data_IF_331527956187
#
_entry.id   IF_331527956187
#
_cell.length_a   1.000
_cell.length_b   1.000
_cell.length_c   1.000
_cell.angle_alpha   90.00
_cell.angle_beta   90.00
_cell.angle_gamma   90.00
#
_symmetry.space_group_name_H-M   'P 1'
#
loop_
_entity.id
_entity.type
_entity.pdbx_description
1 polymer ?
#
# COMPACT_ATOMS: atom_id res chain seq x y z
N UNK A 1 -15.52 -10.69 -5.33
CA UNK A 1 -16.30 -11.03 -5.03
C UNK A 1 -16.35 -12.21 -3.76
N UNK A 2 -15.79 -13.19 -4.17
CA UNK A 2 -15.30 -14.49 -3.72
C UNK A 2 -14.95 -14.05 -2.34
N UNK A 3 -14.01 -13.34 -2.13
CA UNK A 3 -13.13 -13.07 -0.92
C UNK A 3 -14.53 -12.79 0.25
N UNK A 4 -15.48 -11.54 0.11
CA UNK A 4 -16.30 -11.43 0.82
C UNK A 4 -17.24 -12.33 0.88
N UNK A 5 -17.53 -13.47 0.06
CA UNK A 5 -18.40 -14.80 0.55
C UNK A 5 -17.68 -15.45 1.50
N UNK A 6 -16.60 -15.62 1.26
CA UNK A 6 -15.61 -16.67 2.37
C UNK A 6 -16.10 -15.82 3.79
N UNK A 7 -15.12 -14.60 3.64
CA UNK A 7 -15.71 -13.78 5.07
C UNK A 7 -16.63 -13.19 5.70
N UNK A 8 -18.09 -13.77 4.96
CA UNK A 8 -19.15 -13.23 5.60
C UNK A 8 -19.55 -15.19 6.13
N UNK A 9 -19.41 -15.90 5.27
CA UNK A 9 -19.26 -17.74 5.75
C UNK A 9 -18.45 -17.76 7.30
N UNK A 10 -17.52 -17.18 7.35
CA UNK A 10 -16.69 -17.30 8.48
C UNK A 10 -17.08 -16.47 9.68
N UNK A 11 -17.38 -15.44 9.62
CA UNK A 11 -18.42 -14.69 10.39
C UNK A 11 -19.59 -15.21 10.85
N UNK A 12 -20.12 -15.86 10.08
CA UNK A 12 -21.52 -16.55 10.56
C UNK A 12 -22.98 -15.34 9.63
N UNK A 13 -22.30 -13.63 8.98
CA UNK A 13 -23.38 -13.23 8.93
C UNK A 13 -23.90 -13.13 8.07
N UNK A 14 -25.55 -12.24 7.49
CA UNK A 14 -26.04 -12.26 6.30
C UNK A 14 -25.48 -11.78 5.04
N UNK A 15 -26.27 -11.26 3.86
CA UNK A 15 -26.01 -10.66 2.76
C UNK A 15 -25.68 -9.02 3.05
N UNK A 16 -26.18 -8.87 3.87
CA UNK A 16 -26.93 -7.29 4.20
C UNK A 16 -25.54 -6.80 5.42
N UNK A 17 -25.28 -7.06 5.49
CA UNK A 17 -24.11 -6.82 6.87
C UNK A 17 -22.87 -6.51 5.80
N UNK A 18 -22.33 -5.26 6.56
CA UNK A 18 -21.33 -4.73 6.42
C UNK A 18 -19.81 -5.76 6.71
N UNK A 19 -19.36 -6.07 5.43
CA UNK A 19 -17.91 -6.93 5.92
C UNK A 19 -16.94 -5.85 6.22
N UNK A 20 -17.06 -4.57 6.43
CA UNK A 20 -15.64 -3.84 6.42
C UNK A 20 -15.21 -3.68 7.85
N UNK A 21 -16.14 -4.55 9.06
CA UNK A 21 -15.50 -4.24 10.32
C UNK A 21 -14.83 -6.07 10.59
N UNK A 22 -15.34 -6.68 9.44
CA UNK A 22 -15.01 -8.70 9.79
C UNK A 22 -13.95 -8.62 9.48
N UNK A 23 -13.43 -8.25 8.16
CA UNK A 23 -11.73 -8.34 8.01
C UNK A 23 -11.09 -8.00 8.97
N UNK A 24 -10.87 -6.62 9.31
CA UNK A 24 -10.12 -6.52 10.71
C UNK A 24 -10.02 -7.53 12.09
N UNK A 25 -11.42 -8.04 12.32
CA UNK A 25 -11.47 -8.59 13.18
C UNK A 25 -11.11 -10.34 13.00
N UNK A 26 -10.84 -10.59 11.55
CA UNK A 26 -10.48 -11.85 11.29
C UNK A 26 -8.49 -11.92 11.11
N UNK A 27 -8.30 -10.46 11.26
CA UNK A 27 -7.29 -10.68 10.82
C UNK A 27 -6.65 -10.20 8.99
N UNK A 28 -7.84 -10.62 7.91
CA UNK A 28 -7.59 -10.68 6.99
C UNK A 28 -7.82 -9.37 6.18
N UNK A 29 -7.05 -9.02 5.22
CA UNK A 29 -7.00 -8.23 4.14
C UNK A 29 -8.07 -7.71 3.03
N UNK A 30 -8.54 -6.63 3.08
CA UNK A 30 -9.24 -6.50 1.77
C UNK A 30 -8.33 -6.67 0.47
N UNK A 31 -8.89 -6.87 -0.76
CA UNK A 31 -8.51 -6.81 -1.73
C UNK A 31 -7.34 -5.55 -1.79
N UNK A 32 -8.11 -4.29 -1.99
CA UNK A 32 -7.43 -3.17 -2.12
C UNK A 32 -6.46 -2.97 -1.29
N UNK A 33 -6.01 -3.38 0.25
CA UNK A 33 -5.67 -3.73 0.99
C UNK A 33 -4.08 -4.84 0.84
N UNK A 34 -4.19 -5.64 0.14
CA UNK A 34 -3.39 -6.78 -0.42
C UNK A 34 -2.73 -5.98 -1.43
N UNK A 35 -3.35 -5.41 -2.44
CA UNK A 35 -2.82 -5.02 -3.29
C UNK A 35 -1.96 -3.72 -2.93
N UNK A 36 -2.12 -3.22 -2.31
CA UNK A 36 -1.54 -1.73 -2.10
C UNK A 36 -0.26 -2.80 -1.12
N UNK A 37 -0.45 -3.75 -0.11
CA UNK A 37 0.59 -4.27 0.96
C UNK A 37 2.07 -5.09 -0.28
N UNK A 38 1.33 -5.49 -1.72
CA UNK A 38 2.35 -6.24 -2.49
C UNK A 38 3.01 -5.38 -3.29
N UNK A 39 2.45 -4.04 -3.78
CA UNK A 39 2.76 -2.93 -4.29
C UNK A 39 4.15 -2.31 -3.88
N UNK A 40 3.64 -2.25 -2.76
CA UNK A 40 4.88 -1.55 -1.30
C UNK A 40 6.10 -2.16 -1.05
N UNK A 41 5.62 -3.67 -0.98
CA UNK A 41 6.82 -4.40 -0.74
C UNK A 41 7.91 -4.55 -2.03
N UNK A 42 7.00 -4.63 -3.09
CA UNK A 42 7.71 -4.91 -4.50
C UNK A 42 9.13 -3.13 -4.23
N UNK A 43 8.38 -2.46 -4.54
CA UNK A 43 9.00 -1.28 -4.71
C UNK A 43 10.28 -1.08 -3.45
N UNK A 44 10.01 -1.63 -1.69
CA UNK A 44 10.47 -1.30 -0.86
C UNK A 44 11.89 -2.68 -1.25
N UNK A 45 11.73 -3.48 -1.55
CA UNK A 45 12.42 -4.75 -2.22
C UNK A 45 13.64 -4.73 -3.50
N UNK A 46 12.84 -3.43 -4.27
CA UNK A 46 13.83 -2.88 -5.51
C UNK A 46 13.96 -1.68 -5.45
N UNK A 47 13.92 -1.10 -4.00
CA UNK A 47 14.23 0.01 -4.37
C UNK A 47 15.25 1.05 -4.72
N UNK A 48 16.65 0.39 -5.23
CA UNK A 48 18.18 0.23 -5.68
C UNK A 48 17.66 0.71 -7.22
N UNK A 49 16.81 -0.81 -7.90
CA UNK A 49 16.33 0.17 -8.76
C UNK A 49 15.53 1.19 -9.26
N UNK A 50 14.16 1.41 -8.73
CA UNK A 50 13.95 2.44 -9.13
C UNK A 50 14.65 3.84 -8.27
N UNK A 51 15.56 4.30 -8.04
CA UNK A 51 16.69 5.19 -7.77
C UNK A 51 17.67 5.26 -6.94
N UNK A 52 18.55 5.09 -6.68
CA UNK A 52 19.43 6.14 -6.38
C UNK A 52 20.07 6.93 -7.68
N UNK A 53 19.59 8.29 -7.30
CA UNK A 53 20.38 9.42 -8.51
C UNK A 53 21.54 9.88 -7.28
N UNK A 54 22.57 9.44 -8.48
CA UNK A 54 24.35 10.37 -7.42
C UNK A 54 23.97 11.56 -8.04
N UNK A 55 22.87 12.57 -7.46
CA UNK A 55 22.94 13.58 -7.65
C UNK A 55 23.44 14.43 -5.88
N UNK A 56 24.44 15.03 -5.81
CA UNK A 56 25.41 15.63 -4.35
C UNK A 56 24.56 17.01 -4.31
N UNK A 57 23.44 17.14 -4.31
CA UNK A 57 22.21 18.37 -4.55
C UNK A 57 21.13 18.20 -3.73
N UNK A 58 21.14 18.78 -1.81
CA UNK A 58 19.93 18.88 -0.73
C UNK A 58 19.00 19.63 -1.59
N UNK A 59 18.09 18.92 -2.10
CA UNK A 59 16.58 19.57 -2.87
C UNK A 59 15.57 18.64 -1.58
N UNK A 60 14.53 19.55 -1.39
CA UNK A 60 13.63 19.50 0.08
C UNK A 60 13.08 18.13 -0.80
N UNK A 61 12.48 17.25 -1.74
CA UNK A 61 11.95 16.32 -2.08
C UNK A 61 12.87 14.97 -2.67
N UNK A 62 14.32 14.96 -1.88
CA UNK A 62 15.29 13.92 -2.34
C UNK A 62 15.04 12.50 -1.73
N UNK A 63 13.96 12.19 -0.62
CA UNK A 63 13.51 10.79 -0.58
C UNK A 63 12.81 11.08 -1.27
N UNK A 64 11.64 11.21 -1.66
CA UNK A 64 10.34 10.63 -2.86
C UNK A 64 11.16 9.90 -4.15
N UNK A 65 10.66 8.99 -4.49
CA UNK A 65 10.89 7.76 -5.56
C UNK A 65 10.00 8.54 -6.88
N UNK A 66 11.21 8.97 -8.02
CA UNK A 66 10.52 9.13 -9.06
C UNK A 66 10.10 8.13 -10.12
N UNK A 67 8.59 8.53 -10.13
CA UNK A 67 7.81 7.40 -10.67
C UNK A 67 8.61 8.05 -12.29
N UNK A 68 8.83 7.18 -13.28
CA UNK A 68 9.01 7.62 -14.50
C UNK A 68 7.87 7.55 -15.58
N UNK A 69 7.76 8.96 -15.68
CA UNK A 69 6.95 9.91 -16.37
C UNK A 69 6.62 9.51 -17.71
N UNK A 70 6.15 8.44 -18.19
CA UNK A 70 5.88 7.82 -19.48
C UNK A 70 5.36 8.74 -19.81
N UNK A 71 5.66 9.20 -21.17
CA UNK A 71 5.05 10.10 -22.35
C UNK A 71 3.17 10.22 -22.44
N UNK A 72 2.70 9.24 -22.12
CA UNK A 72 1.22 8.40 -21.95
C UNK A 72 0.55 8.48 -20.76
N UNK A 73 -0.45 9.53 -20.60
CA UNK A 73 -1.47 9.13 -19.19
C UNK A 73 -1.92 7.83 -19.48
N UNK A 74 -1.96 7.45 -20.18
CA UNK A 74 -2.66 5.99 -20.46
C UNK A 74 -1.67 4.70 -19.95
N UNK A 75 -0.43 4.80 -20.37
CA UNK A 75 0.21 3.64 -19.43
C UNK A 75 0.58 4.39 -18.38
N UNK A 76 0.89 5.72 -17.81
CA UNK A 76 1.08 5.72 -16.30
C UNK A 76 -0.51 5.15 -15.43
N UNK A 77 -1.43 5.35 -15.99
CA UNK A 77 -2.53 4.86 -15.35
C UNK A 77 -2.69 3.46 -15.46
N UNK A 78 -1.76 2.49 -15.92
CA UNK A 78 -2.49 1.11 -16.08
C UNK A 78 -0.39 0.65 -15.69
N UNK A 79 0.63 1.20 -15.94
CA UNK A 79 1.74 0.89 -14.74
C UNK A 79 2.09 0.53 -13.34
N UNK A 80 2.03 -0.25 -13.23
CA UNK A 80 1.77 -1.33 -11.55
C UNK A 80 3.01 0.05 -10.85
N UNK A 81 4.22 0.13 -11.27
CA UNK A 81 5.00 0.71 -10.30
C UNK A 81 4.87 2.08 -10.41
N UNK A 82 4.38 2.82 -11.43
CA UNK A 82 3.65 4.30 -11.49
C UNK A 82 2.85 4.45 -9.62
N UNK A 83 1.72 3.27 -10.07
CA UNK A 83 1.00 3.79 -8.83
C UNK A 83 1.63 2.91 -7.77
N UNK A 84 2.74 1.89 -7.65
CA UNK A 84 3.12 1.39 -6.61
C UNK A 84 3.99 2.68 -6.25
N UNK A 85 4.49 3.44 -6.78
CA UNK A 85 5.76 4.46 -6.32
C UNK A 85 4.78 5.71 -5.47
N UNK A 86 3.67 5.72 -5.98
CA UNK A 86 2.89 7.21 -5.63
C UNK A 86 2.81 6.36 -3.97
N UNK A 87 2.01 4.82 -3.83
CA UNK A 87 1.80 4.35 -2.69
C UNK A 87 2.67 4.74 -1.83
N UNK A 88 4.21 4.21 -2.31
CA UNK A 88 5.43 3.97 -1.16
C UNK A 88 5.24 5.80 -1.10
N UNK A 89 5.56 6.61 -1.63
CA UNK A 89 5.89 8.13 -1.32
C UNK A 89 4.70 8.98 -0.20
N UNK A 90 3.57 8.68 -0.23
CA UNK A 90 2.58 8.98 0.40
C UNK A 90 2.94 8.08 2.00
N UNK A 91 3.91 7.36 2.25
CA UNK A 91 3.85 6.92 3.50
C UNK A 91 4.98 7.93 4.40
N UNK A 92 5.06 7.94 5.63
CA UNK A 92 6.10 8.57 6.37
C UNK A 92 7.39 7.87 5.72
N UNK A 93 8.92 8.82 6.25
CA UNK A 93 10.09 8.30 5.68
C UNK A 93 10.86 7.18 6.68
N UNK A 94 10.43 7.86 8.09
CA UNK A 94 10.46 6.67 9.09
C UNK A 94 10.06 5.45 8.99
N UNK A 95 9.17 5.29 8.38
CA UNK A 95 8.26 3.85 8.15
C UNK A 95 9.25 3.21 6.65
N UNK A 96 9.21 3.83 5.46
CA UNK A 96 10.08 3.62 4.30
C UNK A 96 11.60 3.38 4.53
N UNK A 97 12.21 3.55 5.36
CA UNK A 97 13.54 3.56 5.74
C UNK A 97 13.66 2.33 6.76
N UNK A 98 12.50 1.64 7.35
CA UNK A 98 12.59 0.11 7.63
C UNK A 98 13.21 -0.47 7.03
N UNK A 99 13.96 -1.75 7.51
CA UNK A 99 14.38 -2.94 7.12
C UNK A 99 13.38 -3.99 6.31
N UNK A 100 13.29 -4.57 5.31
CA UNK A 100 12.04 -5.24 4.68
C UNK A 100 10.90 -6.08 5.28
N UNK A 101 11.30 -6.78 6.25
CA UNK A 101 10.59 -7.86 7.03
C UNK A 101 9.91 -6.60 8.18
N UNK A 102 9.59 -5.62 8.83
CA UNK A 102 9.80 -4.81 9.45
C UNK A 102 8.34 -3.57 8.94
N UNK A 103 9.10 -3.62 7.61
CA UNK A 103 7.98 -2.63 6.82
C UNK A 103 7.14 -2.99 6.61
N UNK A 104 7.28 -4.57 6.05
CA UNK A 104 5.83 -5.61 5.81
C UNK A 104 5.04 -5.73 6.75
N UNK A 105 5.71 -5.71 7.73
CA UNK A 105 4.71 -6.02 9.25
C UNK A 105 4.15 -5.21 9.35
N UNK A 106 4.76 -4.00 9.66
CA UNK A 106 3.85 -2.93 9.80
C UNK A 106 2.86 -2.22 9.49
N UNK A 107 3.50 -2.14 7.65
CA UNK A 107 2.19 -1.94 6.54
C UNK A 107 1.37 -2.95 6.78
N UNK A 108 1.13 -4.03 6.90
CA UNK A 108 0.69 -4.89 6.65
C UNK A 108 -0.39 -4.81 7.76
N UNK A 109 0.26 -4.59 9.13
CA UNK A 109 -0.64 -3.97 10.52
C UNK A 109 -1.53 -2.70 9.81
N UNK A 110 -1.03 -1.91 9.79
CA UNK A 110 -1.97 -0.57 9.50
C UNK A 110 -3.18 -0.75 8.49
N UNK A 111 -2.64 -1.44 7.50
CA UNK A 111 -4.02 -1.88 6.36
C UNK A 111 -4.85 -2.86 6.77
N UNK A 112 -4.91 -3.79 7.85
CA UNK A 112 -5.37 -4.80 8.17
C UNK A 112 -6.47 -3.97 9.12
N UNK A 113 -5.23 -3.46 10.00
CA UNK A 113 -6.60 -2.33 10.96
C UNK A 113 -7.66 -1.47 10.26
N UNK A 114 -6.72 -0.76 8.63
CA UNK A 114 -8.03 0.45 8.29
C UNK A 114 -9.00 -0.43 7.18
N UNK A 115 -8.78 -1.96 7.23
CA UNK A 115 -10.10 -2.26 6.25
C UNK A 115 -10.81 -1.28 4.54
N UNK A 116 -9.49 -1.14 3.94
CA UNK A 116 -9.85 -0.08 3.15
C UNK A 116 -10.61 -1.29 2.17
N UNK A 117 -11.21 0.14 1.39
CA UNK A 117 -12.52 -0.42 -0.29
C UNK A 117 -12.34 0.15 -1.36
N UNK A 118 -11.04 1.37 -1.40
CA UNK A 118 -10.49 2.00 -2.42
C UNK A 118 -9.21 2.13 -2.36
N UNK A 119 -8.60 2.56 -3.06
CA UNK A 119 -7.21 3.22 -3.26
C UNK A 119 -7.07 4.69 -2.83
N UNK A 120 -8.20 5.15 -3.38
CA UNK A 120 -8.41 6.55 -2.43
C UNK A 120 -8.43 6.80 -1.02
N UNK A 121 -8.83 5.52 -0.22
CA UNK A 121 -9.11 5.07 0.93
C UNK A 121 -8.00 4.79 1.74
N UNK A 122 -6.85 4.55 0.58
CA UNK A 122 -5.30 4.41 1.12
C UNK A 122 -4.50 5.36 1.43
N UNK A 123 -5.02 6.54 1.18
CA UNK A 123 -4.40 7.95 1.49
C UNK A 123 -4.68 8.73 2.49
N UNK A 124 -5.75 7.69 3.30
CA UNK A 124 -6.40 8.60 4.81
C UNK A 124 -5.81 7.44 5.80
N UNK A 125 -5.25 6.23 5.37
CA UNK A 125 -4.43 5.00 6.51
C UNK A 125 -3.52 6.25 6.97
N UNK A 126 -3.65 6.24 8.50
CA UNK A 126 -2.64 6.15 9.44
C UNK A 126 -1.30 5.32 9.70
N UNK A 127 -0.36 5.40 9.18
CA UNK A 127 0.71 4.72 9.30
C UNK A 127 1.53 5.26 10.72
N UNK A 128 1.53 4.71 12.08
CA UNK A 128 2.17 5.04 13.04
C UNK A 128 3.33 4.16 12.90
N UNK A 129 4.51 4.83 13.49
CA UNK A 129 5.60 3.99 13.87
C UNK A 129 5.60 4.22 15.34
N UNK A 130 5.05 3.35 15.79
CA UNK A 130 5.07 3.09 17.72
C UNK A 130 7.02 3.10 17.91
#
# INVERSE_FOLDING_TARGET
KLQKAVVRILAGVGHGDSCRQIFPSLGILTMYARYALVSLVHIRANVERYGKRAHQHDTRQKHLLKAELHRLTATQRYNVDFTATKLFNSIPDSIRSLPLPTFKKMVRSSLSAAAIYSMDEFFKVKFISG
#
